data_IF_362176447794
#
_entry.id   IF_362176447794
#
_cell.length_a   1.000
_cell.length_b   1.000
_cell.length_c   1.000
_cell.angle_alpha   90.00
_cell.angle_beta   90.00
_cell.angle_gamma   90.00
#
_symmetry.space_group_name_H-M   'P 1'
#
loop_
_entity.id
_entity.type
_entity.pdbx_description
1 polymer ?
#
# COMPACT_ATOMS: atom_id res chain seq x y z
N UNK A 1 -16.76 26.99 -12.56
CA UNK A 1 -15.98 26.30 -12.07
C UNK A 1 -14.63 25.67 -13.25
N UNK A 2 -13.31 25.96 -12.84
CA UNK A 2 -12.06 25.60 -14.02
C UNK A 2 -12.02 24.13 -14.37
N UNK A 3 -11.89 23.37 -15.35
CA UNK A 3 -12.24 21.88 -15.84
C UNK A 3 -11.18 20.90 -15.31
N UNK A 4 -9.88 21.95 -15.12
CA UNK A 4 -8.54 21.85 -15.10
C UNK A 4 -8.37 21.71 -13.38
N UNK A 5 -9.33 22.16 -12.65
CA UNK A 5 -9.30 22.14 -11.09
C UNK A 5 -9.99 20.89 -10.63
N UNK A 6 -11.22 20.27 -11.05
CA UNK A 6 -11.90 19.25 -11.13
C UNK A 6 -11.31 18.00 -11.63
N UNK A 7 -10.55 17.76 -12.34
CA UNK A 7 -9.65 16.61 -13.22
C UNK A 7 -8.44 16.22 -12.09
N UNK A 8 -8.28 17.80 -11.59
CA UNK A 8 -6.89 17.41 -10.13
C UNK A 8 -7.62 16.71 -8.94
N UNK A 9 -8.47 16.96 -8.60
CA UNK A 9 -9.42 16.28 -7.08
C UNK A 9 -9.65 15.22 -7.53
N UNK A 10 -10.10 14.70 -9.25
CA UNK A 10 -10.46 13.72 -9.30
C UNK A 10 -9.31 12.26 -9.32
N UNK A 11 -8.01 12.97 -9.93
CA UNK A 11 -6.35 12.00 -9.76
C UNK A 11 -6.19 12.09 -8.49
N UNK A 12 -6.23 12.74 -7.68
CA UNK A 12 -6.18 13.04 -6.36
C UNK A 12 -6.72 11.67 -5.69
N UNK A 13 -8.28 11.97 -6.20
CA UNK A 13 -8.90 10.62 -5.47
C UNK A 13 -8.90 9.25 -5.73
N UNK A 14 -8.22 9.53 -6.94
CA UNK A 14 -7.79 8.18 -7.91
C UNK A 14 -6.89 7.47 -7.21
N UNK A 15 -5.34 8.22 -6.80
CA UNK A 15 -4.36 7.61 -5.55
C UNK A 15 -4.69 7.04 -4.91
N UNK A 16 -5.76 7.91 -4.00
CA UNK A 16 -6.59 7.29 -2.78
C UNK A 16 -7.07 5.64 -2.92
N UNK A 17 -7.75 5.17 -4.05
CA UNK A 17 -8.19 3.93 -4.53
C UNK A 17 -6.96 3.09 -4.86
N UNK A 18 -5.92 3.86 -5.56
CA UNK A 18 -4.99 2.90 -6.09
C UNK A 18 -3.72 2.61 -4.18
N UNK A 19 -4.09 3.27 -3.68
CA UNK A 19 -3.22 3.17 -2.15
C UNK A 19 -4.51 1.81 -1.68
N UNK A 20 -5.44 2.04 -1.33
CA UNK A 20 -6.32 1.03 -0.85
C UNK A 20 -6.04 -0.24 -1.80
N UNK A 21 -6.23 -0.27 -2.99
CA UNK A 21 -6.18 -1.14 -3.38
C UNK A 21 -4.63 -2.36 -3.80
N UNK A 22 -3.48 -1.15 -3.83
CA UNK A 22 -2.24 -2.01 -2.85
C UNK A 22 -2.50 -2.71 -1.24
N UNK A 23 -3.10 -1.98 -0.53
CA UNK A 23 -3.43 -2.28 0.94
C UNK A 23 -4.01 -3.57 1.03
N UNK A 24 -5.12 -3.50 0.29
CA UNK A 24 -5.92 -4.93 0.12
C UNK A 24 -5.23 -6.17 -0.75
N UNK A 25 -4.10 -5.60 -1.66
CA UNK A 25 -3.24 -6.98 -2.15
C UNK A 25 -2.00 -7.60 -0.82
N UNK A 26 -1.61 -6.46 0.10
CA UNK A 26 -0.90 -6.48 1.14
C UNK A 26 -1.83 -7.65 1.77
N UNK A 27 -2.74 -7.24 1.79
CA UNK A 27 -3.61 -7.99 2.83
C UNK A 27 -3.92 -9.89 2.67
N UNK A 28 -4.02 -9.79 1.40
CA UNK A 28 -3.61 -10.58 0.27
C UNK A 28 -2.51 -11.84 0.46
N UNK A 29 -1.75 -11.45 0.71
CA UNK A 29 -0.21 -11.76 0.76
C UNK A 29 0.12 -12.40 2.34
N UNK A 30 -0.70 -11.59 3.48
CA UNK A 30 -0.74 -11.95 4.82
C UNK A 30 -1.52 -13.36 4.84
N UNK A 31 -2.57 -12.86 3.96
CA UNK A 31 -3.36 -14.57 4.08
C UNK A 31 -2.94 -15.80 3.58
N UNK A 32 -2.20 -15.38 2.65
CA UNK A 32 -1.44 -16.78 1.53
C UNK A 32 -0.28 -17.51 2.80
N UNK A 33 0.73 -16.13 3.20
CA UNK A 33 1.75 -16.72 4.17
C UNK A 33 1.03 -17.47 5.45
N UNK A 34 -0.23 -17.10 5.64
CA UNK A 34 -0.84 -18.24 7.05
C UNK A 34 -1.36 -19.18 6.25
N UNK A 35 -2.30 -19.19 5.30
CA UNK A 35 -2.39 -20.34 4.57
C UNK A 35 -1.13 -21.30 4.18
N UNK A 36 -0.31 -21.13 3.89
CA UNK A 36 1.22 -21.57 3.80
C UNK A 36 1.51 -21.76 4.94
N UNK A 37 1.21 -21.71 5.70
CA UNK A 37 2.26 -22.18 6.82
C UNK A 37 1.23 -22.88 7.84
N UNK A 38 -0.08 -22.79 7.86
CA UNK A 38 -1.38 -23.81 8.45
C UNK A 38 -0.67 -24.99 7.30
N UNK A 39 -0.39 -25.12 5.92
CA UNK A 39 -0.20 -26.44 5.30
C UNK A 39 0.58 -27.24 5.67
N UNK A 40 1.67 -26.36 6.99
CA UNK A 40 3.04 -27.17 7.22
C UNK A 40 3.71 -26.46 6.53
N UNK A 41 3.94 -26.00 5.31
CA UNK A 41 5.07 -25.74 4.78
C UNK A 41 6.17 -24.21 5.19
N UNK A 42 7.25 -24.82 5.45
CA UNK A 42 8.32 -23.17 6.03
C UNK A 42 8.50 -22.05 5.29
N UNK A 43 7.86 -21.15 6.06
CA UNK A 43 7.55 -19.52 5.53
C UNK A 43 9.44 -19.22 5.49
N UNK A 44 9.84 -18.48 5.11
CA UNK A 44 11.74 -17.95 5.69
C UNK A 44 11.44 -17.06 6.57
N UNK A 45 12.37 -16.74 7.85
CA UNK A 45 11.67 -15.74 8.36
C UNK A 45 11.19 -14.29 7.67
N UNK A 46 12.29 -14.11 6.51
CA UNK A 46 12.59 -12.85 6.09
C UNK A 46 11.50 -12.19 5.48
N UNK A 47 10.50 -13.58 4.80
CA UNK A 47 8.91 -13.05 4.49
C UNK A 47 8.19 -12.28 5.98
N UNK A 48 8.14 -12.65 6.78
CA UNK A 48 7.91 -12.30 8.19
C UNK A 48 8.42 -10.48 8.58
N UNK A 49 9.14 -10.73 8.37
CA UNK A 49 10.23 -9.19 8.40
C UNK A 49 9.52 -8.74 7.00
N UNK A 50 9.58 -8.85 6.17
CA UNK A 50 8.88 -7.85 4.82
C UNK A 50 7.22 -7.79 4.86
N UNK A 51 6.48 -8.53 5.27
CA UNK A 51 5.42 -8.28 6.14
C UNK A 51 5.00 -7.32 6.80
N UNK A 52 5.95 -7.10 8.43
CA UNK A 52 6.02 -6.17 9.11
C UNK A 52 6.56 -4.81 8.23
N UNK A 53 7.17 -4.79 7.71
CA UNK A 53 7.45 -3.51 7.29
C UNK A 53 6.45 -3.11 5.68
N UNK A 54 6.01 -3.90 5.29
CA UNK A 54 5.01 -3.32 4.33
C UNK A 54 4.14 -2.69 5.01
N UNK A 55 3.36 -3.62 6.38
CA UNK A 55 2.64 -3.33 6.76
C UNK A 55 2.56 -1.85 7.89
N UNK A 56 4.04 -1.52 8.41
CA UNK A 56 4.08 0.14 9.20
C UNK A 56 3.93 1.03 7.66
N UNK A 57 4.40 0.60 6.66
CA UNK A 57 3.97 1.46 5.53
C UNK A 57 2.67 1.69 4.97
N UNK A 58 1.76 0.59 4.53
CA UNK A 58 0.49 0.43 4.42
C UNK A 58 -0.57 0.72 5.65
N UNK A 59 -0.44 0.80 6.16
CA UNK A 59 -1.05 1.49 7.43
C UNK A 59 -1.47 3.16 7.23
N UNK A 60 -0.48 3.83 7.83
CA UNK A 60 -0.67 5.11 7.31
C UNK A 60 -0.90 5.72 5.93
N UNK A 61 -0.92 4.78 4.77
CA UNK A 61 -1.02 5.20 3.41
C UNK A 61 -2.80 5.26 3.71
N UNK A 62 -3.20 4.08 4.00
CA UNK A 62 -4.64 4.00 3.94
C UNK A 62 -5.17 4.86 4.73
N UNK A 63 -4.88 5.21 5.85
CA UNK A 63 -5.33 6.49 7.00
C UNK A 63 -5.06 7.63 6.45
N UNK A 64 -4.49 8.02 5.11
CA UNK A 64 -4.45 9.32 4.36
C UNK A 64 -5.16 9.04 3.22
N UNK A 65 -5.39 7.37 2.69
CA UNK A 65 -5.92 7.60 1.67
C UNK A 65 -7.81 7.94 2.07
N UNK A 66 -8.25 6.78 3.05
CA UNK A 66 -9.42 7.66 3.63
C UNK A 66 -9.86 8.96 3.78
N UNK A 67 -8.28 9.72 4.95
CA UNK A 67 -8.68 11.29 4.94
C UNK A 67 -9.12 11.79 2.96
N UNK A 68 -8.40 11.63 2.25
CA UNK A 68 -8.79 11.86 1.22
C UNK A 68 -9.98 11.89 0.48
N UNK A 69 -10.49 10.66 1.06
CA UNK A 69 -12.08 10.95 0.61
C UNK A 69 -12.82 11.55 0.80
N UNK A 70 -12.55 11.56 2.15
CA UNK A 70 -13.12 12.71 3.27
C UNK A 70 -13.39 13.91 3.48
N UNK A 71 -12.15 14.47 2.50
CA UNK A 71 -11.95 16.03 3.14
C UNK A 71 -12.00 16.49 1.57
N UNK A 72 -12.62 18.03 1.75
CA UNK A 72 -12.88 19.11 0.62
C UNK A 72 -12.48 20.10 0.43
N UNK A 73 -11.74 20.25 1.40
CA UNK A 73 -10.11 21.46 1.32
C UNK A 73 -9.55 20.98 0.44
N UNK A 74 -9.00 22.23 -0.27
CA UNK A 74 -7.88 21.54 -1.49
C UNK A 74 -6.69 21.71 -1.06
N UNK A 75 -6.28 22.53 0.01
CA UNK A 75 -4.66 22.53 0.70
C UNK A 75 -4.77 21.01 1.16
N UNK A 76 -5.52 20.94 1.81
CA UNK A 76 -5.10 19.57 2.98
C UNK A 76 -5.10 18.24 2.02
N UNK A 77 -5.93 18.39 0.86
CA UNK A 77 -5.70 17.62 -0.26
C UNK A 77 -4.72 17.29 -0.60
N UNK A 78 -4.33 18.22 -1.16
CA UNK A 78 -2.68 18.28 -1.70
C UNK A 78 -1.86 18.07 -1.13
N UNK A 79 -1.61 17.99 0.50
CA UNK A 79 -0.57 17.52 1.12
C UNK A 79 -1.00 15.85 1.39
N UNK A 80 -2.10 15.39 1.64
CA UNK A 80 -2.36 14.59 1.73
C UNK A 80 -2.12 13.44 0.70
N UNK A 81 -2.31 13.68 -0.89
CA UNK A 81 -2.42 12.79 -1.87
C UNK A 81 -0.81 12.76 -2.20
N UNK A 82 0.16 13.23 -1.58
CA UNK A 82 1.78 13.21 -1.92
C UNK A 82 2.20 12.22 -0.97
N UNK A 83 1.63 12.60 0.57
CA UNK A 83 2.47 11.82 1.30
C UNK A 83 1.63 10.23 0.99
N UNK A 84 -0.29 10.16 0.63
CA UNK A 84 -0.47 8.88 0.69
C UNK A 84 0.44 8.13 -0.87
N UNK A 85 0.34 9.14 -1.91
CA UNK A 85 1.09 8.59 -2.84
C UNK A 85 2.78 7.77 -2.51
N UNK A 86 3.19 8.60 -1.78
CA UNK A 86 5.06 8.38 -1.36
C UNK A 86 4.76 6.60 -0.61
N UNK A 87 3.85 7.17 0.21
CA UNK A 87 4.04 5.82 1.41
C UNK A 87 3.45 4.32 0.31
N UNK A 88 2.33 4.70 -0.55
CA UNK A 88 1.95 3.39 -1.25
C UNK A 88 2.94 3.08 -1.57
N UNK A 89 3.82 4.09 -2.82
CA UNK A 89 5.01 3.63 -3.45
C UNK A 89 5.83 2.51 -3.11
N UNK A 90 6.47 3.57 -1.61
CA UNK A 90 7.65 2.76 -0.32
C UNK A 90 6.89 1.21 -0.27
N UNK A 91 5.57 0.82 0.14
CA UNK A 91 4.66 -0.51 0.41
C UNK A 91 5.04 -1.30 -0.80
N UNK A 92 4.95 -0.56 -2.11
CA UNK A 92 4.90 -1.40 -2.99
C UNK A 92 6.89 -2.01 -3.16
N UNK A 93 7.41 -1.20 -3.16
CA UNK A 93 8.97 -1.04 -3.43
C UNK A 93 9.33 -2.61 -2.48
N UNK A 94 8.79 -2.45 -1.02
CA UNK A 94 9.02 -3.29 0.49
C UNK A 94 8.38 -4.86 -0.21
N UNK A 95 7.31 -4.77 -0.76
CA UNK A 95 6.63 -6.10 -0.68
C UNK A 95 7.39 -6.53 -2.38
N UNK A 96 7.90 -5.86 -3.32
CA UNK A 96 8.63 -6.33 -4.43
C UNK A 96 9.85 -6.70 -4.05
N UNK A 97 10.70 -6.00 -3.24
CA UNK A 97 12.02 -6.52 -2.55
C UNK A 97 11.75 -7.70 -1.87
N UNK A 98 11.05 -8.21 -0.88
CA UNK A 98 10.64 -9.26 0.09
C UNK A 98 9.93 -10.13 -0.96
N UNK A 99 9.54 -9.95 -2.68
CA UNK A 99 8.97 -11.19 -2.93
C UNK A 99 10.22 -11.74 -3.76
N UNK A 100 11.37 -10.76 -4.24
CA UNK A 100 12.61 -11.28 -4.37
C UNK A 100 13.86 -12.17 -4.20
N UNK A 101 13.45 -11.32 -2.75
CA UNK A 101 14.73 -11.72 -1.93
C UNK A 101 14.03 -13.36 -1.06
N UNK A 102 13.11 -13.51 -1.31
CA UNK A 102 11.93 -14.92 -0.84
C UNK A 102 12.42 -15.92 -1.99
N UNK A 103 12.03 -15.65 -3.84
CA UNK A 103 12.23 -16.14 -4.65
C UNK A 103 13.75 -16.54 -4.61
N UNK A 104 14.91 -15.68 -3.90
CA UNK A 104 16.35 -16.01 -4.73
C UNK A 104 16.71 -17.11 -3.21
N UNK A 105 16.02 -17.19 -1.78
CA UNK A 105 16.20 -17.79 -0.85
C UNK A 105 15.63 -19.65 -1.72
N UNK A 106 14.59 -19.63 -2.69
CA UNK A 106 14.35 -20.82 -2.91
C UNK A 106 14.60 -21.08 -4.19
N UNK A 107 15.29 -20.16 -4.62
CA UNK A 107 16.18 -20.72 -5.75
C UNK A 107 17.88 -21.43 -5.75
#
# INVERSE_FOLDING_TARGET
MNSGTEAKIEFQRLVGKFSLFFAFIYFLMIVGSIVTVVDGDKVPVLTWVGIVLAGIVFVPAVMDAVRLHRTSDQQRLAALWRRCALLTLAGLVVMIATAVAVEAVYS
#
